data_IF_944447688139
#
_entry.id   IF_944447688139
#
_cell.length_a   1.000
_cell.length_b   1.000
_cell.length_c   1.000
_cell.angle_alpha   90.00
_cell.angle_beta   90.00
_cell.angle_gamma   90.00
#
_symmetry.space_group_name_H-M   'P 1'
#
loop_
_entity.id
_entity.type
_entity.pdbx_description
1 polymer ?
#
# COMPACT_ATOMS: atom_id res chain seq x y z
N UNK A 1 5.32 -53.83 -82.58
CA UNK A 1 5.14 -53.97 -81.02
C UNK A 1 6.24 -52.72 -80.46
N UNK A 2 5.55 -52.12 -79.84
CA UNK A 2 6.49 -51.06 -79.08
C UNK A 2 5.79 -50.56 -77.81
N UNK A 3 6.01 -50.76 -76.76
CA UNK A 3 5.25 -50.33 -75.46
C UNK A 3 5.92 -49.21 -75.62
N UNK A 4 5.25 -48.08 -74.81
CA UNK A 4 5.08 -46.77 -74.35
C UNK A 4 5.31 -46.75 -73.61
N UNK A 5 6.47 -46.66 -72.32
CA UNK A 5 5.95 -46.22 -70.86
C UNK A 5 6.10 -44.35 -70.90
N UNK A 6 4.91 -44.48 -70.39
CA UNK A 6 4.78 -43.18 -70.07
C UNK A 6 4.87 -42.74 -68.00
N UNK A 7 6.44 -42.01 -68.09
CA UNK A 7 6.80 -41.56 -66.93
C UNK A 7 5.99 -40.38 -65.84
N UNK A 8 4.90 -40.54 -65.00
CA UNK A 8 4.65 -39.79 -64.24
C UNK A 8 5.03 -39.20 -63.51
N UNK A 9 5.99 -38.18 -63.48
CA UNK A 9 6.87 -37.31 -62.66
C UNK A 9 5.16 -36.53 -61.63
N UNK A 10 5.36 -37.03 -60.43
CA UNK A 10 4.64 -36.25 -59.14
C UNK A 10 5.43 -35.23 -58.39
N UNK A 11 4.96 -33.78 -59.10
CA UNK A 11 5.55 -32.75 -57.93
C UNK A 11 5.10 -32.38 -56.35
N UNK A 12 5.86 -32.90 -55.25
CA UNK A 12 5.23 -32.85 -54.39
C UNK A 12 5.67 -31.19 -54.14
N UNK A 13 4.75 -30.46 -53.87
CA UNK A 13 4.92 -29.44 -53.24
C UNK A 13 4.35 -29.61 -51.98
N UNK A 14 5.70 -29.19 -51.12
CA UNK A 14 5.57 -29.15 -49.99
C UNK A 14 5.13 -27.76 -49.15
N UNK A 15 4.19 -27.60 -49.12
CA UNK A 15 3.51 -26.40 -48.24
C UNK A 15 4.49 -26.35 -46.96
N UNK A 16 5.12 -25.37 -46.63
CA UNK A 16 5.84 -25.14 -45.27
C UNK A 16 4.76 -23.85 -44.79
N UNK A 17 4.26 -24.85 -44.13
CA UNK A 17 3.36 -24.01 -42.44
C UNK A 17 3.91 -23.19 -42.00
N UNK A 18 4.37 -21.88 -42.02
CA UNK A 18 5.46 -21.30 -41.39
C UNK A 18 3.96 -20.56 -39.91
N UNK A 19 4.72 -21.42 -39.14
CA UNK A 19 3.93 -20.87 -37.79
C UNK A 19 4.54 -19.51 -37.25
N UNK A 20 3.67 -18.28 -37.37
CA UNK A 20 4.17 -17.46 -36.86
C UNK A 20 3.85 -17.66 -35.11
N UNK A 21 5.12 -17.39 -34.70
CA UNK A 21 4.72 -18.38 -33.21
C UNK A 21 4.14 -16.37 -32.45
N UNK A 22 3.06 -16.20 -32.39
CA UNK A 22 2.49 -15.00 -31.42
C UNK A 22 3.33 -15.26 -30.02
N UNK A 23 3.68 -13.67 -30.28
CA UNK A 23 4.85 -13.33 -28.75
C UNK A 23 3.79 -12.90 -27.96
N UNK A 24 3.01 -13.96 -27.30
CA UNK A 24 2.42 -13.31 -26.27
C UNK A 24 2.95 -12.28 -25.17
N UNK A 25 1.70 -11.30 -25.71
CA UNK A 25 2.25 -10.32 -25.07
C UNK A 25 2.78 -10.88 -23.03
N UNK A 26 4.01 -10.19 -22.68
CA UNK A 26 4.27 -10.20 -21.25
C UNK A 26 3.07 -10.27 -20.26
N UNK A 27 2.92 -11.17 -19.65
CA UNK A 27 2.30 -10.99 -18.56
C UNK A 27 2.33 -10.05 -17.91
N UNK A 28 1.04 -9.64 -16.97
CA UNK A 28 1.41 -7.90 -16.84
C UNK A 28 2.12 -6.85 -17.25
N UNK A 29 2.05 -6.80 -18.75
CA UNK A 29 2.43 -5.71 -19.68
C UNK A 29 1.53 -4.46 -19.25
N UNK A 30 0.46 -4.41 -18.66
CA UNK A 30 -0.48 -3.19 -17.80
C UNK A 30 -0.88 -3.80 -16.62
N UNK A 31 -0.78 -2.69 -15.79
CA UNK A 31 -1.25 -2.92 -14.01
C UNK A 31 -2.05 -1.61 -13.91
N UNK A 32 -3.56 -2.11 -13.33
CA UNK A 32 -4.22 -1.15 -12.30
C UNK A 32 -3.87 -1.31 -10.94
N UNK A 33 -3.51 0.03 -10.45
CA UNK A 33 -3.07 0.17 -9.03
C UNK A 33 -4.13 1.21 -7.99
N UNK A 34 -4.84 0.54 -7.49
CA UNK A 34 -5.24 0.70 -6.08
C UNK A 34 -4.52 1.85 -5.58
N UNK A 35 -4.98 3.15 -5.40
CA UNK A 35 -4.58 3.99 -4.63
C UNK A 35 -5.72 5.30 -4.08
N UNK A 36 -4.83 5.06 -2.35
CA UNK A 36 -5.83 6.41 -1.66
C UNK A 36 -5.10 8.10 -2.16
N UNK A 37 -6.37 8.99 -2.67
CA UNK A 37 -5.90 10.20 -2.69
C UNK A 37 -5.63 11.20 -1.65
N UNK A 38 -5.92 10.53 -0.45
CA UNK A 38 -5.65 11.55 0.21
C UNK A 38 -5.16 10.80 1.83
N UNK A 39 -3.98 10.80 1.36
CA UNK A 39 -3.19 10.35 2.66
C UNK A 39 -1.87 10.34 2.79
N UNK A 40 -1.35 11.96 2.77
CA UNK A 40 0.18 12.28 2.78
C UNK A 40 0.59 11.81 3.76
N UNK A 41 2.48 11.82 3.72
CA UNK A 41 3.01 12.57 2.50
C UNK A 41 3.30 10.94 1.58
N UNK A 42 1.88 9.55 2.20
CA UNK A 42 2.33 8.71 0.86
C UNK A 42 1.42 8.61 -0.30
N UNK A 43 0.28 9.05 -0.27
CA UNK A 43 0.03 9.61 -1.74
C UNK A 43 -1.22 10.36 -1.51
N UNK A 44 -1.23 10.86 -2.29
CA UNK A 44 -2.41 12.87 -2.58
C UNK A 44 -2.76 12.45 -4.41
N UNK A 45 -4.07 13.33 -4.12
CA UNK A 45 -4.50 13.47 -5.96
C UNK A 45 -4.21 15.37 -5.32
N UNK A 46 -3.67 15.66 -6.53
CA UNK A 46 -3.97 17.41 -7.08
C UNK A 46 -5.04 17.71 -7.76
N UNK A 47 -5.49 18.54 -7.70
CA UNK A 47 -6.86 19.20 -7.99
C UNK A 47 -6.80 18.95 -9.65
N UNK A 48 -5.69 19.02 -10.34
CA UNK A 48 -5.49 18.22 -12.07
C UNK A 48 -5.39 17.20 -12.15
N UNK A 49 -5.57 16.73 -10.62
CA UNK A 49 -6.08 14.60 -11.00
C UNK A 49 -4.54 14.05 -10.89
N UNK A 50 -3.34 14.67 -10.76
CA UNK A 50 -2.23 14.09 -10.55
C UNK A 50 -2.00 13.17 -9.40
N UNK A 51 -1.48 12.03 -9.28
CA UNK A 51 -0.86 11.47 -8.05
C UNK A 51 0.28 11.90 -7.63
N UNK A 52 0.70 11.81 -6.50
CA UNK A 52 2.23 11.89 -5.72
C UNK A 52 1.98 11.39 -4.59
N UNK A 53 3.36 11.37 -4.10
CA UNK A 53 3.44 10.77 -2.47
C UNK A 53 4.68 9.48 -2.84
N UNK A 54 5.03 9.23 -1.57
CA UNK A 54 5.51 8.06 -1.27
C UNK A 54 5.43 6.74 -2.17
N UNK A 55 3.75 5.92 -1.55
CA UNK A 55 3.56 5.06 -2.46
C UNK A 55 3.56 5.27 -3.28
N UNK A 56 3.03 6.40 -4.35
CA UNK A 56 2.97 6.47 -5.66
C UNK A 56 4.63 6.32 -6.29
N UNK A 57 5.47 6.94 -6.20
CA UNK A 57 7.00 6.54 -6.24
C UNK A 57 6.99 5.30 -6.29
N UNK A 58 7.36 4.87 -5.13
CA UNK A 58 7.45 3.55 -4.98
C UNK A 58 6.71 2.66 -6.13
N UNK A 59 5.65 3.05 -6.78
CA UNK A 59 4.24 2.06 -7.57
C UNK A 59 5.22 2.41 -8.49
N UNK A 60 5.49 3.61 -9.18
CA UNK A 60 6.22 3.94 -10.68
C UNK A 60 7.26 3.04 -10.68
N UNK A 61 8.65 3.14 -9.79
CA UNK A 61 9.72 2.45 -9.86
C UNK A 61 9.41 0.69 -9.96
N UNK A 62 8.40 0.84 -9.14
CA UNK A 62 7.96 -1.09 -9.43
C UNK A 62 7.51 -1.49 -10.96
N UNK A 63 6.75 -0.18 -11.22
CA UNK A 63 6.15 -0.54 -12.34
C UNK A 63 7.49 -0.49 -13.64
N UNK A 64 8.68 0.31 -13.61
CA UNK A 64 9.68 0.42 -14.48
C UNK A 64 10.67 -0.38 -14.64
N UNK A 65 10.52 -1.27 -13.09
CA UNK A 65 11.23 -2.76 -13.22
C UNK A 65 10.64 -3.61 -13.65
N UNK A 66 9.05 -4.10 -13.50
CA UNK A 66 8.82 -4.89 -13.84
C UNK A 66 8.23 -4.49 -15.50
N UNK A 67 8.81 -3.60 -16.40
CA UNK A 67 8.48 -3.07 -18.23
C UNK A 67 6.96 -3.06 -17.91
N UNK A 68 6.03 -2.56 -16.88
CA UNK A 68 4.89 -2.35 -17.04
C UNK A 68 4.41 -1.27 -17.23
N UNK A 69 2.96 -0.91 -18.02
CA UNK A 69 2.10 -0.14 -17.93
C UNK A 69 1.21 0.24 -16.94
N UNK A 70 1.38 1.21 -16.19
CA UNK A 70 0.70 1.57 -14.75
C UNK A 70 -0.15 2.41 -14.80
N UNK A 71 -1.55 2.53 -14.37
CA UNK A 71 -2.58 3.06 -14.42
C UNK A 71 -2.72 3.27 -12.81
N UNK A 72 -2.97 4.38 -12.37
CA UNK A 72 -3.26 4.85 -11.07
C UNK A 72 -4.82 4.94 -11.12
N UNK A 73 -5.64 4.03 -9.86
CA UNK A 73 -7.51 4.23 -9.85
C UNK A 73 -7.60 4.60 -8.53
N UNK A 74 -7.84 5.94 -8.47
CA UNK A 74 -7.71 6.59 -7.02
C UNK A 74 -9.82 5.65 -6.23
N UNK A 75 -9.09 5.09 -4.88
CA UNK A 75 -10.27 4.10 -4.20
C UNK A 75 -10.24 4.37 -2.64
N UNK A 76 -11.24 5.08 -2.66
CA UNK A 76 -11.41 5.11 -0.75
C UNK A 76 -11.04 3.92 -0.18
N UNK A 77 -10.30 4.24 0.89
CA UNK A 77 -10.01 3.01 1.97
C UNK A 77 -10.94 1.99 2.50
N UNK A 78 -12.41 2.14 2.83
CA UNK A 78 -12.97 1.13 3.15
C UNK A 78 -13.34 0.47 1.85
N UNK A 79 -13.25 1.16 0.46
CA UNK A 79 -13.52 0.11 -0.66
C UNK A 79 -12.42 -0.66 -1.11
N UNK A 80 -11.19 -0.36 -0.97
CA UNK A 80 -10.00 -0.88 -1.36
C UNK A 80 -9.69 -2.33 -1.32
N UNK A 81 -9.93 -3.29 -0.48
CA UNK A 81 -10.42 -4.76 -0.74
C UNK A 81 -11.83 -5.02 -1.34
N UNK A 82 -12.65 -4.65 -1.40
CA UNK A 82 -14.08 -4.79 -2.00
C UNK A 82 -13.65 -4.44 -4.09
N UNK A 83 -12.86 -3.64 -3.78
CA UNK A 83 -12.65 -3.63 -5.34
C UNK A 83 -11.19 -3.60 -5.92
N UNK A 84 -10.42 -4.56 -4.98
CA UNK A 84 -9.59 -5.40 -5.56
C UNK A 84 -10.34 -7.06 -6.05
N UNK A 85 -11.09 -7.42 -5.50
CA UNK A 85 -11.57 -8.65 -5.52
C UNK A 85 -12.82 -8.33 -6.54
N UNK A 86 -13.33 -7.55 -6.93
CA UNK A 86 -14.37 -6.79 -8.04
C UNK A 86 -13.24 -6.72 -9.38
N UNK A 87 -12.02 -6.75 -8.98
CA UNK A 87 -10.93 -6.70 -10.52
C UNK A 87 -11.17 -5.51 -11.20
N UNK A 88 -11.57 -4.15 -9.85
CA UNK A 88 -11.30 -2.72 -10.61
C UNK A 88 -9.97 -2.08 -10.86
N UNK A 89 -9.07 -2.62 -10.23
CA UNK A 89 -7.09 -2.60 -9.70
C UNK A 89 -7.25 -4.06 -9.36
N UNK A 90 -5.61 -4.26 -9.91
CA UNK A 90 -5.02 -5.84 -10.12
C UNK A 90 -4.08 -5.87 -8.71
N UNK A 91 -3.68 -4.57 -8.10
CA UNK A 91 -2.77 -4.68 -7.39
C UNK A 91 -3.09 -3.32 -6.07
N UNK A 92 -3.03 -3.18 -4.44
CA UNK A 92 -3.40 -1.78 -4.23
C UNK A 92 -1.85 -1.38 -3.44
N UNK A 93 -1.71 -0.18 -3.95
CA UNK A 93 -0.39 0.30 -2.92
C UNK A 93 -0.83 1.89 -2.79
N UNK A 94 -1.30 1.05 -1.38
CA UNK A 94 -1.90 2.29 -0.25
C UNK A 94 -1.82 2.36 1.31
N UNK A 95 -0.62 1.96 1.82
CA UNK A 95 0.19 1.92 2.91
C UNK A 95 -0.38 0.79 3.61
N UNK A 96 -0.62 -0.06 2.95
CA UNK A 96 -1.79 -1.57 3.70
C UNK A 96 -0.78 -2.15 4.56
N UNK A 97 -1.25 -2.50 6.15
CA UNK A 97 -0.55 -3.66 6.83
C UNK A 97 -0.95 -5.01 6.23
N UNK A 98 0.31 -5.44 6.19
CA UNK A 98 -0.12 -6.96 6.10
C UNK A 98 -0.44 -7.99 7.45
N UNK A 99 -1.55 -8.20 7.49
CA UNK A 99 -2.50 -8.58 8.68
C UNK A 99 -2.66 -9.67 8.50
N UNK A 100 -2.90 -10.99 9.11
CA UNK A 100 -3.53 -12.33 8.82
C UNK A 100 -5.01 -12.44 8.45
N UNK A 101 -5.41 -11.38 8.76
CA UNK A 101 -7.05 -11.62 9.01
C UNK A 101 -7.15 -10.68 6.84
N UNK A 102 -6.39 -10.15 6.24
CA UNK A 102 -6.00 -9.48 5.44
C UNK A 102 -5.53 -10.46 4.12
N UNK A 103 -4.95 -11.19 5.15
CA UNK A 103 -4.02 -12.68 4.44
C UNK A 103 -5.45 -13.67 3.93
N UNK A 104 -6.54 -13.41 4.72
CA UNK A 104 -7.69 -14.71 4.20
C UNK A 104 -8.13 -14.21 2.72
N UNK A 105 -8.26 -13.10 2.25
CA UNK A 105 -8.86 -12.12 1.31
C UNK A 105 -8.21 -11.71 0.34
N UNK A 106 -6.61 -11.80 0.10
CA UNK A 106 -5.51 -11.38 -0.82
C UNK A 106 -4.36 -11.98 -0.17
N UNK A 107 -3.75 -12.33 -1.11
CA UNK A 107 -2.21 -12.41 -1.07
C UNK A 107 -1.36 -10.86 -0.97
N UNK A 108 0.15 -10.59 -0.18
CA UNK A 108 0.87 -9.71 -0.52
C UNK A 108 2.52 -10.02 -0.96
N UNK A 109 2.81 -8.84 -1.79
CA UNK A 109 4.36 -8.92 -1.41
C UNK A 109 4.93 -8.82 -0.08
N UNK A 110 6.30 -9.17 -0.51
CA UNK A 110 7.41 -8.54 1.11
C UNK A 110 7.03 -7.38 1.27
N UNK A 111 7.11 -7.04 2.62
CA UNK A 111 7.31 -5.77 3.16
C UNK A 111 7.96 -4.39 2.64
N UNK A 112 7.59 -3.76 2.24
CA UNK A 112 8.32 -2.32 1.55
C UNK A 112 8.77 -1.23 2.58
N UNK A 113 8.10 -1.43 3.99
CA UNK A 113 8.36 -0.76 5.12
C UNK A 113 7.55 -0.76 6.01
N UNK A 114 8.03 -0.11 7.02
CA UNK A 114 7.16 0.03 8.54
C UNK A 114 7.40 1.21 8.63
N UNK A 115 5.67 1.59 9.64
CA UNK A 115 4.95 2.21 10.46
C UNK A 115 4.87 2.29 11.86
N UNK A 116 5.57 2.75 12.55
CA UNK A 116 4.92 2.79 14.16
C UNK A 116 3.72 3.19 14.31
N UNK A 117 3.09 2.86 15.38
CA UNK A 117 1.72 3.68 15.48
C UNK A 117 2.20 4.85 16.45
N UNK A 118 1.56 6.30 16.83
CA UNK A 118 2.02 7.05 17.60
C UNK A 118 0.30 7.54 18.18
N UNK A 119 0.78 8.02 19.47
CA UNK A 119 -0.36 8.47 20.22
C UNK A 119 -0.38 10.21 19.67
N UNK A 120 -1.53 11.12 19.61
CA UNK A 120 -1.22 12.66 19.07
C UNK A 120 -2.63 12.79 20.41
N UNK A 121 -1.60 14.10 21.00
CA UNK A 121 -2.65 14.61 21.98
C UNK A 121 -1.88 16.54 21.89
N UNK A 122 -3.04 16.84 22.85
CA UNK A 122 -2.23 18.19 23.23
C UNK A 122 -1.36 17.59 24.10
N UNK A 123 0.35 18.98 23.71
CA UNK A 123 0.98 18.73 24.92
C UNK A 123 0.77 18.94 26.00
N UNK A 124 1.23 17.79 26.78
CA UNK A 124 1.05 17.85 28.25
C UNK A 124 -0.29 17.61 29.10
N UNK A 125 -1.11 17.20 28.26
CA UNK A 125 -2.49 16.52 28.63
C UNK A 125 -2.48 15.56 29.03
N UNK A 126 -1.37 14.68 28.95
CA UNK A 126 -1.27 13.12 29.66
C UNK A 126 -0.03 13.01 30.18
N UNK A 127 0.44 12.57 31.42
CA UNK A 127 1.33 12.05 31.74
C UNK A 127 2.04 10.46 31.15
N UNK A 128 0.65 9.31 31.05
CA UNK A 128 0.73 8.32 30.07
C UNK A 128 -0.32 7.96 29.51
N UNK A 129 -0.08 6.98 28.60
CA UNK A 129 -1.06 6.55 27.46
C UNK A 129 -1.53 4.89 27.90
N UNK A 130 -2.20 5.04 28.87
CA UNK A 130 -2.37 3.49 29.57
C UNK A 130 -4.24 3.06 29.73
N UNK A 131 -4.77 2.11 29.59
CA UNK A 131 -5.92 2.16 29.35
C UNK A 131 -6.80 2.57 30.47
N UNK A 132 -6.11 2.59 31.89
CA UNK A 132 -6.30 3.31 33.12
C UNK A 132 -6.49 4.83 32.49
N UNK A 133 -5.65 5.63 32.08
CA UNK A 133 -5.68 7.13 32.09
C UNK A 133 -6.47 7.08 30.60
N UNK A 134 -7.01 6.53 30.00
CA UNK A 134 -7.61 7.06 29.19
C UNK A 134 -9.03 6.24 29.36
N UNK A 135 -9.35 6.30 30.58
CA UNK A 135 -10.73 5.40 30.50
C UNK A 135 -12.12 6.94 30.68
N UNK A 136 -12.96 6.75 30.13
CA UNK A 136 -13.74 7.93 29.54
C UNK A 136 -13.30 8.76 28.70
N UNK A 137 -12.11 8.63 28.04
CA UNK A 137 -11.90 9.61 27.40
C UNK A 137 -11.86 9.27 25.66
N UNK A 138 -11.98 9.84 25.06
CA UNK A 138 -12.52 10.08 23.58
C UNK A 138 -11.08 9.65 22.52
N UNK A 139 -11.12 8.08 22.36
CA UNK A 139 -10.12 7.73 20.87
C UNK A 139 -10.24 8.30 19.75
N UNK A 140 -9.64 8.60 19.05
CA UNK A 140 -9.94 8.93 17.57
C UNK A 140 -8.88 8.26 17.04
N UNK A 141 -9.55 7.15 16.15
CA UNK A 141 -8.88 6.25 15.30
C UNK A 141 -9.18 5.90 13.85
N UNK A 142 -8.87 5.78 12.84
CA UNK A 142 -8.98 4.76 11.56
C UNK A 142 -9.93 3.69 11.19
N UNK A 143 -10.74 3.39 10.97
CA UNK A 143 -11.69 2.35 10.97
C UNK A 143 -11.17 1.38 10.29
N UNK A 144 -10.93 0.23 9.83
CA UNK A 144 -10.63 -1.02 9.18
C UNK A 144 -9.45 -1.21 9.31
N UNK A 145 -8.49 -0.80 10.17
CA UNK A 145 -7.03 -0.41 10.45
C UNK A 145 -6.67 -1.88 11.69
N UNK A 146 -5.12 -2.06 11.91
CA UNK A 146 -4.89 -2.54 12.91
C UNK A 146 -5.12 -2.06 14.20
N UNK A 147 -4.86 -0.49 13.72
CA UNK A 147 -4.86 0.07 14.68
C UNK A 147 -6.19 0.74 15.67
N UNK A 148 -7.32 0.17 14.72
CA UNK A 148 -8.75 0.57 15.50
C UNK A 148 -9.12 -0.46 16.38
N UNK A 149 -8.25 -2.31 15.82
CA UNK A 149 -8.60 -3.29 16.42
C UNK A 149 -7.82 -3.08 17.87
N UNK A 150 -6.65 -2.34 17.94
CA UNK A 150 -5.71 -2.26 19.21
C UNK A 150 -6.18 -1.59 20.15
N UNK A 151 -7.38 -0.51 19.91
CA UNK A 151 -7.81 0.54 20.45
C UNK A 151 -8.95 -0.48 21.31
N UNK A 152 -9.83 -0.85 20.50
CA UNK A 152 -11.21 -1.51 20.71
C UNK A 152 -10.66 -3.02 21.59
N UNK A 153 -9.70 -3.47 21.64
CA UNK A 153 -9.61 -4.62 22.33
C UNK A 153 -8.50 -3.86 23.80
N UNK A 154 -7.34 -3.23 23.79
CA UNK A 154 -7.41 -2.73 24.36
C UNK A 154 -7.44 -1.58 25.44
N UNK A 155 -8.69 -0.57 25.07
CA UNK A 155 -9.24 0.66 25.66
C UNK A 155 -10.66 0.58 25.43
N UNK A 156 -11.14 -0.75 26.49
CA UNK A 156 -12.31 -0.73 26.24
C UNK A 156 -13.49 0.01 27.39
N UNK A 157 -12.34 1.00 28.24
CA UNK A 157 -13.64 1.74 28.79
C UNK A 157 -13.13 3.08 28.36
N UNK A 158 -13.06 3.49 27.02
CA UNK A 158 -12.53 4.38 26.65
C UNK A 158 -13.67 4.53 25.66
N UNK A 159 -14.50 5.43 25.08
CA UNK A 159 -15.08 6.07 24.05
C UNK A 159 -14.28 6.42 22.64
N UNK A 160 -14.57 5.66 21.55
CA UNK A 160 -13.85 5.17 20.57
C UNK A 160 -14.53 6.03 19.21
N UNK A 161 -13.84 7.01 18.69
CA UNK A 161 -14.38 7.70 17.43
C UNK A 161 -14.08 7.25 16.61
N UNK A 162 -14.12 6.44 15.61
CA UNK A 162 -13.67 5.75 14.07
C UNK A 162 -14.37 6.22 12.85
N UNK A 163 -12.94 6.74 12.33
CA UNK A 163 -13.00 8.03 11.35
C UNK A 163 -12.50 7.18 9.61
N UNK A 164 -13.18 7.46 9.05
CA UNK A 164 -13.01 6.79 7.68
C UNK A 164 -11.50 6.88 6.63
N UNK A 165 -11.09 8.33 7.39
CA UNK A 165 -9.49 8.46 6.62
C UNK A 165 -8.77 8.81 7.59
N UNK A 166 -7.30 8.79 7.49
CA UNK A 166 -5.63 9.14 8.19
C UNK A 166 -5.86 10.40 8.75
N UNK A 167 -6.16 11.17 7.77
CA UNK A 167 -6.33 12.60 7.50
C UNK A 167 -7.49 13.40 8.90
N UNK A 168 -8.52 12.84 9.30
CA UNK A 168 -9.24 12.84 9.55
C UNK A 168 -9.41 12.63 11.11
N UNK A 169 -8.46 11.85 12.05
CA UNK A 169 -7.97 11.63 13.06
C UNK A 169 -7.59 12.79 13.52
N UNK A 170 -6.50 13.49 12.74
CA UNK A 170 -5.80 14.79 13.57
C UNK A 170 -6.94 15.94 13.40
N UNK A 171 -8.15 16.08 12.35
CA UNK A 171 -9.02 16.91 11.79
C UNK A 171 -9.87 16.85 13.03
N UNK A 172 -10.18 15.57 13.44
CA UNK A 172 -11.36 15.98 14.28
C UNK A 172 -10.38 16.11 16.05
N UNK A 173 -9.65 15.73 16.25
CA UNK A 173 -8.55 16.24 17.14
C UNK A 173 -8.76 17.45 17.23
N UNK A 174 -8.10 18.14 16.30
CA UNK A 174 -7.95 19.35 16.64
C UNK A 174 -9.12 20.38 16.17
N UNK A 175 -10.30 20.16 15.91
CA UNK A 175 -11.62 20.18 16.05
C UNK A 175 -12.26 20.15 17.52
N UNK A 176 -10.97 19.70 18.62
CA UNK A 176 -12.27 19.14 19.74
C UNK A 176 -12.84 18.05 19.96
N UNK A 177 -13.18 17.23 19.01
CA UNK A 177 -14.29 16.41 18.73
C UNK A 177 -13.54 14.83 19.56
N UNK A 178 -12.42 14.78 19.84
CA UNK A 178 -11.48 13.84 20.94
C UNK A 178 -10.41 14.26 21.67
N UNK A 179 -10.40 13.60 22.73
CA UNK A 179 -8.91 13.65 23.75
C UNK A 179 -7.79 13.32 22.85
N UNK A 180 -7.68 12.63 22.64
CA UNK A 180 -6.68 11.65 21.69
C UNK A 180 -6.75 10.85 20.32
N UNK A 181 -5.79 11.08 19.35
CA UNK A 181 -5.63 10.30 18.00
C UNK A 181 -5.07 9.35 18.61
N UNK A 182 -5.36 8.30 18.02
CA UNK A 182 -3.89 6.92 17.59
C UNK A 182 -3.71 6.74 15.76
N UNK A 183 -3.11 6.94 15.34
CA UNK A 183 -2.64 6.86 13.85
C UNK A 183 -0.76 6.81 13.29
N UNK A 184 -1.11 7.24 12.70
CA UNK A 184 0.61 6.90 11.86
C UNK A 184 1.57 8.00 12.40
N UNK A 185 2.53 7.36 12.92
CA UNK A 185 3.57 8.15 13.37
C UNK A 185 4.05 9.56 12.19
N UNK A 186 4.30 8.54 11.12
CA UNK A 186 4.92 9.11 10.25
C UNK A 186 3.80 10.47 9.28
N UNK A 187 2.89 10.09 8.96
CA UNK A 187 1.54 10.80 8.29
C UNK A 187 1.38 12.12 9.39
N UNK A 188 0.99 11.54 10.92
CA UNK A 188 1.13 12.85 11.54
C UNK A 188 1.82 13.53 12.08
N UNK A 189 3.10 13.42 11.70
CA UNK A 189 4.30 13.90 11.68
C UNK A 189 4.49 15.20 10.53
N UNK A 190 4.25 13.93 9.68
CA UNK A 190 4.64 14.91 8.27
C UNK A 190 3.40 15.90 7.90
N UNK A 191 2.49 15.53 8.05
CA UNK A 191 1.40 16.50 7.63
C UNK A 191 0.81 17.11 9.18
N UNK A 192 0.49 17.25 9.98
CA UNK A 192 -0.11 17.35 10.92
C UNK A 192 0.82 18.26 11.92
N UNK A 193 1.80 17.43 12.91
CA UNK A 193 2.52 17.99 14.43
C UNK A 193 3.30 19.54 13.04
N UNK A 194 3.79 19.04 11.93
CA UNK A 194 4.91 20.27 11.59
C UNK A 194 3.58 21.45 10.84
N UNK A 195 2.50 21.16 10.75
CA UNK A 195 1.82 22.20 10.43
C UNK A 195 0.93 23.16 11.36
N UNK A 196 0.92 24.72 11.41
CA UNK A 196 0.37 25.69 12.48
C UNK A 196 -0.83 25.11 13.11
N UNK A 197 -1.91 24.12 12.22
CA UNK A 197 -2.83 23.55 13.15
C UNK A 197 -2.44 22.46 14.40
N UNK A 198 -1.27 22.19 14.17
CA UNK A 198 -0.77 20.64 14.82
C UNK A 198 0.41 21.29 16.10
N UNK A 199 0.94 22.87 16.27
CA UNK A 199 1.86 23.19 17.04
C UNK A 199 1.31 22.95 18.66
N UNK A 200 0.09 23.03 18.93
CA UNK A 200 -0.24 22.61 20.43
C UNK A 200 -0.08 21.21 20.70
N UNK A 201 -0.12 20.68 19.48
CA UNK A 201 0.06 19.03 19.97
C UNK A 201 1.35 18.23 19.76
N UNK A 202 1.54 17.25 19.88
CA UNK A 202 2.42 16.20 20.47
C UNK A 202 2.03 14.64 20.29
N UNK A 203 3.34 14.11 20.32
CA UNK A 203 3.09 12.73 20.35
C UNK A 203 3.20 12.47 21.72
N UNK A 204 2.10 11.42 22.40
CA UNK A 204 2.41 11.09 23.46
C UNK A 204 2.57 9.43 23.93
N UNK A 205 3.32 9.59 25.11
CA UNK A 205 3.85 7.96 25.31
C UNK A 205 4.63 7.52 24.17
N UNK A 206 5.28 6.24 24.09
CA UNK A 206 6.03 5.11 23.19
C UNK A 206 5.66 5.34 21.79
N UNK A 207 6.27 4.74 20.52
CA UNK A 207 5.67 4.36 19.61
C UNK A 207 5.23 2.89 19.83
N UNK A 208 3.85 2.93 19.47
CA UNK A 208 3.21 1.35 19.54
C UNK A 208 3.32 0.53 17.97
N UNK A 209 4.49 -0.37 17.88
CA UNK A 209 4.02 -1.13 16.66
C UNK A 209 3.42 -2.52 17.19
N UNK A 210 2.38 -2.20 15.80
CA UNK A 210 1.21 -3.08 15.79
C UNK A 210 1.59 -4.48 14.36
N UNK A 211 2.56 -5.62 14.63
CA UNK A 211 3.44 -6.47 13.72
C UNK A 211 4.07 -5.85 12.70
N UNK A 212 5.43 -5.63 13.20
CA UNK A 212 6.16 -5.13 12.03
C UNK A 212 6.45 -5.75 11.69
N UNK A 213 7.79 -5.38 10.66
CA UNK A 213 8.57 -6.44 9.17
C UNK A 213 9.23 -8.09 10.11
N UNK A 214 9.04 -7.70 10.97
CA UNK A 214 9.98 -8.99 11.78
C UNK A 214 9.24 -9.71 12.71
N UNK A 215 7.79 -9.22 12.49
CA UNK A 215 6.73 -10.64 12.86
C UNK A 215 6.03 -10.86 11.42
N UNK A 216 6.51 -10.87 10.58
CA UNK A 216 5.37 -10.98 9.43
C UNK A 216 4.67 -10.10 8.88
N UNK A 217 4.53 -8.79 9.39
CA UNK A 217 3.99 -8.20 9.16
C UNK A 217 4.74 -6.75 8.60
N UNK A 218 4.27 -5.54 8.95
CA UNK A 218 4.71 -4.28 7.69
C UNK A 218 3.33 -4.08 6.87
N UNK A 219 3.89 -3.12 6.16
CA UNK A 219 3.26 -2.81 5.10
C UNK A 219 3.65 -3.20 3.69
N UNK A 220 2.49 -3.93 2.72
CA UNK A 220 2.99 -4.43 1.45
C UNK A 220 1.96 -3.98 0.54
N UNK A 221 2.16 -4.60 -0.35
CA UNK A 221 1.27 -4.19 -2.10
C UNK A 221 0.63 -5.37 -1.72
N UNK A 222 -0.95 -5.41 -1.59
CA UNK A 222 -1.70 -6.62 -1.63
C UNK A 222 -2.43 -6.91 -3.31
N UNK A 223 -2.49 -8.15 -3.82
CA UNK A 223 -3.26 -8.66 -5.05
C UNK A 223 -3.96 -9.72 -4.33
N UNK A 224 -4.71 -9.78 -5.60
CA UNK A 224 -5.81 -10.97 -5.49
C UNK A 224 -5.10 -12.25 -5.06
N UNK A 225 -6.12 -13.33 -4.38
CA UNK A 225 -5.23 -14.52 -4.20
C UNK A 225 -4.82 -15.27 -5.31
N UNK A 226 -3.51 -15.82 -5.51
CA UNK A 226 -3.03 -17.10 -6.17
C UNK A 226 -2.51 -16.11 -7.62
N UNK A 227 -2.89 -14.68 -7.41
CA UNK A 227 -1.86 -13.79 -8.54
C UNK A 227 0.26 -14.37 -7.79
N UNK A 228 0.44 -15.36 -8.20
CA UNK A 228 1.93 -15.76 -7.55
C UNK A 228 2.44 -14.82 -8.93
N UNK A 229 2.64 -14.97 -10.12
CA UNK A 229 3.37 -14.57 -11.00
C UNK A 229 3.51 -12.99 -10.67
N UNK A 230 2.29 -12.06 -10.13
CA UNK A 230 2.78 -10.81 -10.13
C UNK A 230 3.22 -10.60 -9.14
N UNK A 231 3.25 -11.17 -7.33
CA UNK A 231 3.84 -11.34 -6.49
C UNK A 231 4.86 -11.46 -7.00
N UNK A 232 5.97 -12.78 -7.58
CA UNK A 232 7.39 -12.97 -7.33
C UNK A 232 7.65 -11.38 -8.57
N UNK A 233 6.99 -11.13 -9.32
CA UNK A 233 7.38 -10.01 -9.86
C UNK A 233 7.69 -8.78 -9.33
N UNK A 234 6.39 -8.29 -8.28
CA UNK A 234 6.92 -7.46 -7.10
C UNK A 234 8.01 -7.45 -6.50
N UNK A 235 8.21 -8.62 -5.65
CA UNK A 235 9.29 -8.69 -4.86
C UNK A 235 10.78 -9.09 -5.66
N UNK A 236 10.62 -9.33 -6.58
CA UNK A 236 12.33 -9.19 -7.63
C UNK A 236 11.99 -7.65 -7.82
N UNK A 237 11.46 -6.75 -8.06
CA UNK A 237 11.17 -5.31 -8.07
C UNK A 237 11.60 -4.76 -7.47
N UNK A 238 10.97 -4.84 -5.82
CA UNK A 238 11.36 -4.66 -4.51
C UNK A 238 12.72 -4.81 -4.42
N UNK A 239 12.96 -6.02 -4.73
CA UNK A 239 14.22 -6.16 -4.35
C UNK A 239 15.72 -4.86 -5.16
N UNK A 240 15.30 -5.30 -6.42
CA UNK A 240 15.98 -4.42 -7.24
C UNK A 240 15.98 -2.93 -7.19
N UNK A 241 14.73 -2.26 -6.58
CA UNK A 241 14.54 -0.83 -6.57
C UNK A 241 15.96 -0.90 -4.94
N UNK A 242 15.85 -1.42 -4.40
CA UNK A 242 16.21 -1.48 -3.10
C UNK A 242 17.75 -1.23 -3.10
N UNK A 243 18.32 -2.98 -4.15
CA UNK A 243 19.66 -3.00 -3.60
C UNK A 243 20.53 -1.51 -4.95
N UNK A 244 19.52 -1.06 -6.02
CA UNK A 244 20.35 -0.05 -7.02
C UNK A 244 19.72 1.30 -6.42
N UNK A 245 19.67 1.75 -5.37
CA UNK A 245 19.54 3.16 -4.78
C UNK A 245 18.33 4.25 -4.76
N UNK A 246 17.48 3.05 -5.92
CA UNK A 246 16.16 3.93 -6.11
C UNK A 246 15.02 4.39 -5.10
N UNK A 247 15.08 2.65 -4.15
CA UNK A 247 14.11 3.28 -2.84
C UNK A 247 14.46 4.36 -2.15
N UNK A 248 16.16 3.99 -1.50
CA UNK A 248 16.71 5.11 -0.98
C UNK A 248 16.66 6.36 -1.29
N UNK A 249 16.70 6.83 -2.36
CA UNK A 249 16.39 8.26 -3.20
C UNK A 249 14.78 8.33 -2.91
N UNK A 250 13.70 7.24 -3.48
CA UNK A 250 12.46 7.62 -3.06
C UNK A 250 12.06 8.13 -1.53
N UNK A 251 12.39 6.98 -0.29
CA UNK A 251 12.62 7.16 1.09
C UNK A 251 13.19 9.05 1.15
N UNK A 252 14.26 9.46 0.46
CA UNK A 252 14.80 10.53 1.21
C UNK A 252 14.39 11.76 0.98
N UNK A 253 13.38 11.83 0.15
CA UNK A 253 12.71 12.83 -0.63
C UNK A 253 11.43 12.73 0.42
N UNK A 254 11.11 12.33 0.87
CA UNK A 254 10.01 12.07 2.28
C UNK A 254 10.01 12.12 3.59
N UNK A 255 11.00 11.53 4.42
CA UNK A 255 11.37 11.43 5.42
C UNK A 255 12.78 11.45 5.47
N UNK A 256 13.29 12.07 6.99
CA UNK A 256 14.51 12.38 7.33
C UNK A 256 15.10 10.66 8.30
N UNK A 257 14.44 9.56 8.23
CA UNK A 257 14.69 8.28 8.78
C UNK A 257 14.45 7.10 7.57
N UNK A 258 15.13 6.31 7.31
CA UNK A 258 14.86 4.91 6.95
C UNK A 258 13.60 4.09 7.43
N UNK A 259 12.47 4.33 6.62
CA UNK A 259 11.73 3.68 6.44
C UNK A 259 10.94 1.95 6.67
N UNK A 260 12.35 1.74 6.01
CA UNK A 260 12.36 0.24 5.68
C UNK A 260 12.58 -1.06 6.74
N UNK A 261 13.38 -0.36 7.41
CA UNK A 261 13.59 -0.79 9.19
C UNK A 261 14.57 -1.77 8.54
N UNK A 262 16.03 -1.47 7.74
CA UNK A 262 17.36 -1.64 7.43
C UNK A 262 18.23 -1.58 8.44
#
# INVERSE_FOLDING_TARGET
>A
MIRKLAAVSMLMTALAFSTTASAQAPSWAKVRIGVEANYPPFSQMSPDGKFSGFDIDIANALCAQMKAECTMVSQEWDGMMPALNAKKFDMIVASMSITEERKKSADFSDSYYDIPSTWIGKTGSLKEVTPAALKGKKIIVTRNTPRARFVLEQYKDSDVLQVAKEAEVTMELAAGRGDIGFGSSLAATAAFLKSPQGKDYGRLGAPVTLGGAAQGGGVGIAMRKGEDELRTKLNSALKTISANGVYKTINDKYFDVNIRGE
#
